data_IF_790004698750
#
_entry.id   IF_790004698750
#
_cell.length_a   1.000
_cell.length_b   1.000
_cell.length_c   1.000
_cell.angle_alpha   90.00
_cell.angle_beta   90.00
_cell.angle_gamma   90.00
#
_symmetry.space_group_name_H-M   'P 1'
#
loop_
_entity.id
_entity.type
_entity.pdbx_description
1 polymer ?
#
# COMPACT_ATOMS: atom_id res chain seq x y z
N UNK A 1 21.56 18.80 8.37
CA UNK A 1 22.78 17.51 8.72
C UNK A 1 23.58 17.43 7.06
N UNK A 2 25.04 17.39 7.55
CA UNK A 2 26.02 16.81 6.23
C UNK A 2 25.85 15.43 6.17
N UNK A 3 25.07 14.61 6.02
CA UNK A 3 25.18 13.58 5.91
C UNK A 3 25.73 13.03 4.59
N UNK A 4 27.10 12.29 4.61
CA UNK A 4 27.79 11.99 3.77
C UNK A 4 26.78 11.04 2.66
N UNK A 5 27.36 11.18 1.47
CA UNK A 5 26.23 10.28 0.33
C UNK A 5 27.48 9.65 -0.80
N UNK A 6 26.86 8.40 -1.24
CA UNK A 6 27.66 7.50 -2.12
C UNK A 6 26.28 7.25 -3.03
N UNK A 7 26.57 6.58 -4.17
CA UNK A 7 26.18 6.28 -5.21
C UNK A 7 25.36 5.31 -4.83
N UNK A 8 24.54 4.66 -5.00
CA UNK A 8 23.52 3.70 -4.57
C UNK A 8 24.13 2.17 -5.66
N UNK A 9 24.60 2.49 -6.91
CA UNK A 9 24.50 1.40 -8.08
C UNK A 9 23.53 1.59 -8.77
N UNK A 10 22.14 1.97 -8.54
CA UNK A 10 20.99 1.72 -9.07
C UNK A 10 20.56 3.37 -9.60
N UNK A 11 20.20 3.77 -10.73
CA UNK A 11 20.19 4.88 -11.18
C UNK A 11 18.83 5.25 -10.88
N UNK A 12 17.36 4.64 -10.84
CA UNK A 12 16.17 5.57 -9.97
C UNK A 12 16.10 5.59 -8.55
N UNK A 13 17.16 5.17 -8.62
CA UNK A 13 17.34 5.57 -6.78
C UNK A 13 18.31 6.45 -6.65
N UNK A 14 19.87 6.63 -7.22
CA UNK A 14 20.38 7.68 -7.23
C UNK A 14 21.41 7.49 -5.96
N UNK A 15 21.70 8.98 -5.18
CA UNK A 15 22.77 8.65 -3.88
C UNK A 15 21.83 8.48 -3.00
N UNK A 16 22.66 7.77 -2.10
CA UNK A 16 22.07 7.57 -1.08
C UNK A 16 22.88 7.93 0.52
N UNK A 17 22.73 7.59 1.46
CA UNK A 17 23.63 7.68 3.16
C UNK A 17 24.78 6.74 2.87
N UNK A 18 25.60 7.20 2.82
CA UNK A 18 27.03 6.79 2.74
C UNK A 18 26.92 4.59 3.68
N UNK A 19 25.73 4.74 4.79
CA UNK A 19 25.76 3.55 5.91
C UNK A 19 24.69 2.73 5.04
N UNK A 20 23.93 3.43 3.89
CA UNK A 20 22.60 2.61 3.39
C UNK A 20 23.01 1.80 2.26
N UNK A 21 22.27 0.49 1.96
CA UNK A 21 22.76 -0.44 1.18
C UNK A 21 21.53 -0.63 0.24
N UNK A 22 21.67 -0.63 -1.41
CA UNK A 22 20.86 -0.80 -2.36
C UNK A 22 20.80 -2.68 -2.19
N UNK A 23 19.48 -3.23 -1.60
CA UNK A 23 19.22 -4.69 -1.58
C UNK A 23 17.82 -4.75 -2.24
N UNK A 24 18.45 -6.33 -2.93
CA UNK A 24 17.17 -6.84 -3.90
C UNK A 24 16.36 -7.35 -3.11
N UNK A 25 14.85 -7.53 -2.74
CA UNK A 25 13.94 -7.88 -2.11
C UNK A 25 14.09 -9.53 -1.41
N UNK A 26 14.82 -10.09 -2.72
CA UNK A 26 15.05 -11.52 -2.67
C UNK A 26 16.40 -11.82 -1.67
N UNK A 27 17.06 -11.27 -1.10
CA UNK A 27 17.97 -10.79 -0.33
C UNK A 27 17.25 -10.48 1.38
N UNK A 28 16.31 -9.68 0.78
CA UNK A 28 15.57 -9.86 2.42
C UNK A 28 14.78 -10.53 2.87
N UNK A 29 13.90 -11.41 1.92
CA UNK A 29 13.21 -12.67 2.60
C UNK A 29 12.84 -13.74 1.14
N UNK A 30 12.07 -14.46 1.60
CA UNK A 30 11.65 -15.35 0.72
C UNK A 30 10.15 -14.81 -0.17
N UNK A 31 10.04 -14.59 -1.62
CA UNK A 31 8.71 -14.45 -2.12
C UNK A 31 7.86 -16.10 -1.74
N UNK A 32 6.32 -15.76 -2.31
CA UNK A 32 6.04 -16.93 -2.96
C UNK A 32 4.50 -16.32 -3.34
N UNK A 33 3.94 -16.71 -4.47
CA UNK A 33 2.91 -16.73 -4.47
C UNK A 33 1.77 -17.48 -3.78
N UNK A 34 0.75 -16.60 -3.42
CA UNK A 34 -0.17 -17.22 -2.72
C UNK A 34 -0.91 -18.00 -3.20
N UNK A 35 -1.41 -19.08 -2.77
CA UNK A 35 -2.94 -19.74 -2.77
C UNK A 35 -4.06 -18.69 -2.58
N UNK A 36 -5.34 -18.83 -2.74
CA UNK A 36 -6.61 -18.68 -1.92
C UNK A 36 -7.94 -18.75 -2.88
N UNK A 37 -8.58 -18.94 -1.88
CA UNK A 37 -10.27 -19.30 -2.55
C UNK A 37 -10.92 -18.06 -3.54
N UNK A 38 -12.25 -18.20 -3.30
CA UNK A 38 -12.88 -17.05 -4.34
C UNK A 38 -13.57 -15.94 -3.25
N UNK A 39 -14.20 -14.52 -3.90
CA UNK A 39 -14.96 -14.06 -3.30
C UNK A 39 -16.21 -14.58 -2.31
N UNK A 40 -16.55 -15.45 -3.16
CA UNK A 40 -17.74 -16.01 -2.33
C UNK A 40 -17.52 -16.45 -0.89
N UNK A 41 -16.24 -17.06 -0.27
CA UNK A 41 -15.68 -17.19 0.79
C UNK A 41 -15.68 -16.22 1.96
N UNK A 42 -16.39 -14.79 1.31
CA UNK A 42 -16.52 -14.11 2.30
C UNK A 42 -17.65 -13.82 2.83
N UNK A 43 -17.15 -13.41 4.22
CA UNK A 43 -18.28 -13.74 5.38
C UNK A 43 -17.86 -12.31 6.34
N UNK A 44 -19.03 -11.85 6.95
CA UNK A 44 -18.82 -10.48 8.01
C UNK A 44 -18.24 -10.62 8.86
N UNK A 45 -17.22 -11.89 9.35
CA UNK A 45 -16.79 -11.96 10.47
C UNK A 45 -16.05 -13.04 10.53
N UNK A 46 -14.86 -13.21 10.97
CA UNK A 46 -13.88 -14.62 10.75
C UNK A 46 -12.59 -14.25 11.01
N UNK A 47 -11.85 -15.01 9.90
CA UNK A 47 -10.17 -14.78 10.10
C UNK A 47 -10.37 -13.86 8.79
N UNK A 48 -9.17 -12.89 9.28
CA UNK A 48 -8.43 -11.85 8.59
C UNK A 48 -8.35 -12.14 7.15
N UNK A 49 -8.74 -11.39 5.71
CA UNK A 49 -8.15 -11.88 4.77
C UNK A 49 -7.94 -10.48 3.95
N UNK A 50 -6.88 -10.83 3.19
CA UNK A 50 -6.82 -9.88 2.38
C UNK A 50 -6.30 -10.07 0.86
N UNK A 51 -7.02 -9.31 0.13
CA UNK A 51 -7.15 -9.64 -1.40
C UNK A 51 -6.58 -8.70 -2.18
N UNK A 52 -6.21 -9.05 -3.09
CA UNK A 52 -5.14 -8.14 -4.37
C UNK A 52 -5.96 -6.88 -4.38
N UNK A 53 -7.14 -6.74 -4.73
CA UNK A 53 -8.20 -5.71 -4.61
C UNK A 53 -8.10 -4.76 -3.27
N UNK A 54 -8.23 -5.45 -2.19
CA UNK A 54 -8.08 -4.18 -1.00
C UNK A 54 -6.55 -3.52 -1.06
N UNK A 55 -5.59 -4.59 -1.87
CA UNK A 55 -4.56 -3.23 -1.80
C UNK A 55 -4.32 -2.42 -2.30
N UNK A 56 -5.51 -1.81 -3.52
CA UNK A 56 -5.48 -1.02 -4.69
C UNK A 56 -6.67 -0.03 -3.81
N UNK A 57 -7.84 -0.59 -2.87
CA UNK A 57 -8.29 0.33 -2.92
C UNK A 57 -8.64 0.43 -1.52
N UNK A 58 -8.24 -0.01 -0.42
CA UNK A 58 -8.09 -0.28 0.63
C UNK A 58 -6.68 0.12 1.79
N UNK A 59 -5.88 -0.72 1.25
CA UNK A 59 -4.61 -0.87 2.11
C UNK A 59 -3.07 0.20 1.16
N UNK A 60 -2.54 1.79 2.00
CA UNK A 60 -1.75 2.21 1.80
C UNK A 60 -0.86 1.72 2.42
N UNK A 61 0.32 1.22 1.85
CA UNK A 61 1.95 0.63 2.82
C UNK A 61 1.54 -0.01 3.77
N UNK A 62 0.46 -0.43 4.36
CA UNK A 62 0.51 -0.57 6.01
C UNK A 62 -1.04 -0.69 5.71
N UNK A 63 -1.34 -2.53 6.50
CA UNK A 63 -2.50 -3.20 6.59
C UNK A 63 -2.42 -3.45 8.46
N UNK A 64 -3.43 -2.29 8.93
CA UNK A 64 -4.10 -2.36 10.11
C UNK A 64 -5.00 -3.13 11.27
N UNK A 65 -6.34 -3.38 9.59
CA UNK A 65 -6.87 -4.01 9.85
C UNK A 65 -7.74 -4.69 8.61
N UNK A 66 -8.09 -5.78 8.52
CA UNK A 66 -8.86 -6.26 7.74
C UNK A 66 -10.26 -5.49 7.21
N UNK A 67 -10.54 -5.57 5.73
CA UNK A 67 -11.99 -5.29 4.78
C UNK A 67 -12.94 -7.01 4.90
N UNK A 68 -11.83 -7.57 4.60
CA UNK A 68 -12.71 -9.18 3.88
C UNK A 68 -12.13 -10.25 5.19
N UNK A 69 -13.29 -11.12 5.26
CA UNK A 69 -13.16 -11.99 6.15
C UNK A 69 -13.68 -13.58 5.42
N UNK A 70 -12.56 -14.46 5.87
CA UNK A 70 -13.93 -15.96 5.44
C UNK A 70 -13.67 -17.07 7.00
N UNK A 71 -14.39 -17.93 7.16
CA UNK A 71 -14.69 -18.77 7.87
C UNK A 71 -13.47 -19.32 8.54
N UNK A 72 -13.13 -19.89 9.58
CA UNK A 72 -12.25 -20.66 10.13
C UNK A 72 -11.56 -21.99 8.80
N UNK A 73 -13.12 -22.70 9.05
CA UNK A 73 -12.74 -24.09 8.29
C UNK A 73 -11.92 -24.01 6.60
N UNK A 74 -12.26 -22.43 6.28
CA UNK A 74 -11.43 -22.70 5.00
C UNK A 74 -9.82 -21.93 5.04
N UNK A 75 -9.54 -21.66 6.22
CA UNK A 75 -8.11 -21.39 6.32
C UNK A 75 -7.14 -22.09 5.31
N UNK A 76 -6.96 -23.37 5.29
CA UNK A 76 -6.12 -24.52 4.50
C UNK A 76 -6.10 -23.80 2.99
N UNK A 77 -7.00 -23.83 2.85
CA UNK A 77 -7.15 -22.89 0.98
C UNK A 77 -6.58 -22.14 0.88
N UNK A 78 -5.96 -20.93 2.15
CA UNK A 78 -5.45 -19.94 1.65
C UNK A 78 -3.83 -19.62 2.23
N UNK A 79 -3.42 -18.55 2.07
CA UNK A 79 -1.84 -18.50 2.37
C UNK A 79 -1.98 -17.50 3.68
N UNK A 80 -1.49 -18.55 4.73
CA UNK A 80 -1.59 -17.85 6.26
C UNK A 80 -0.22 -16.58 5.95
N UNK A 81 -0.50 -15.67 6.74
CA UNK A 81 0.59 -14.66 6.69
C UNK A 81 0.50 -13.63 8.23
N UNK A 82 1.95 -13.30 8.11
CA UNK A 82 2.12 -12.85 9.80
C UNK A 82 2.74 -11.19 9.65
N UNK A 83 2.36 -11.27 11.12
CA UNK A 83 3.00 -9.69 11.16
C UNK A 83 4.39 -9.42 10.37
N UNK A 84 4.50 -8.41 9.67
CA UNK A 84 5.53 -7.88 9.01
C UNK A 84 5.89 -8.58 7.30
N UNK A 85 4.89 -9.95 7.23
CA UNK A 85 4.89 -10.19 5.89
C UNK A 85 4.30 -8.85 4.80
N UNK A 86 5.05 -8.86 3.71
CA UNK A 86 4.62 -7.73 2.47
C UNK A 86 3.73 -8.82 1.37
N UNK A 87 2.38 -7.98 1.03
CA UNK A 87 1.96 -8.48 0.64
C UNK A 87 2.26 -7.51 -1.17
N UNK A 88 1.66 -8.26 -1.89
CA UNK A 88 1.70 -7.40 -3.53
C UNK A 88 0.60 -7.90 -3.99
N UNK A 89 0.04 -7.20 -4.94
CA UNK A 89 -1.02 -7.36 -5.62
C UNK A 89 -0.05 -7.73 -6.95
N UNK A 90 -0.45 -9.44 -7.50
CA UNK A 90 0.13 -9.73 -8.78
C UNK A 90 -0.89 -9.21 -10.15
N UNK A 91 -1.79 -8.81 -10.17
CA UNK A 91 -2.74 -8.56 -11.50
C UNK A 91 -2.76 -6.97 -11.18
N UNK A 92 -3.19 -5.96 -12.06
CA UNK A 92 -3.51 -4.70 -11.88
C UNK A 92 -3.96 -4.25 -13.11
N UNK A 93 -4.74 -3.39 -13.63
CA UNK A 93 -5.02 -2.19 -14.76
C UNK A 93 -4.18 -1.61 -15.23
N UNK A 94 -2.58 -1.19 -14.95
CA UNK A 94 -1.98 -0.25 -15.31
C UNK A 94 -0.56 -0.60 -15.36
N UNK A 95 0.36 -0.36 -16.12
CA UNK A 95 1.80 -0.49 -15.41
C UNK A 95 2.17 0.29 -14.83
N UNK A 96 1.95 1.62 -13.74
CA UNK A 96 2.23 2.64 -13.17
C UNK A 96 1.37 1.80 -11.52
N UNK A 97 0.60 0.75 -11.75
CA UNK A 97 0.28 0.65 -10.70
C UNK A 97 0.34 -1.14 -10.20
N UNK A 98 1.02 -1.51 -11.23
CA UNK A 98 1.13 -2.43 -11.07
C UNK A 98 2.01 -3.39 -9.95
N UNK A 99 1.51 -4.21 -9.05
CA UNK A 99 2.64 -4.83 -7.69
C UNK A 99 2.70 -4.32 -6.95
N UNK A 100 1.73 -3.65 -6.59
CA UNK A 100 0.53 -2.30 -5.34
C UNK A 100 1.30 -3.17 -3.88
N UNK A 101 1.05 -2.64 -3.01
CA UNK A 101 2.20 -3.32 -2.07
C UNK A 101 1.96 -2.94 -0.40
N UNK A 102 1.55 -3.74 0.27
CA UNK A 102 1.48 -2.93 1.48
C UNK A 102 2.06 -4.63 3.30
N UNK A 103 2.65 -3.79 3.94
CA UNK A 103 3.45 -4.69 4.95
C UNK A 103 1.69 -5.05 6.07
N UNK A 104 1.30 -6.59 6.46
CA UNK A 104 0.97 -6.50 7.32
C UNK A 104 1.10 -6.10 8.80
N UNK A 105 0.62 -5.34 9.81
CA UNK A 105 0.88 -5.46 10.97
C UNK A 105 -0.68 -6.13 11.96
N UNK A 106 -1.42 -6.68 10.95
CA UNK A 106 -2.21 -7.21 11.82
C UNK A 106 -1.63 -8.35 12.93
N UNK A 107 -1.98 -8.38 14.38
CA UNK A 107 -1.52 -9.38 15.51
C UNK A 107 -2.41 -10.43 15.19
N UNK A 108 -3.80 -10.73 15.10
CA UNK A 108 -4.76 -11.78 14.77
C UNK A 108 -4.02 -12.36 13.24
N UNK A 109 -4.65 -14.02 13.32
CA UNK A 109 -4.46 -14.51 12.40
C UNK A 109 -4.89 -13.71 11.19
N UNK A 110 -4.18 -14.38 9.93
CA UNK A 110 -4.49 -13.71 8.75
C UNK A 110 -4.09 -14.22 7.68
N UNK A 111 -4.86 -14.62 6.64
CA UNK A 111 -4.25 -15.03 5.12
C UNK A 111 -4.65 -14.01 4.54
N UNK A 112 -4.16 -14.36 2.64
CA UNK A 112 -4.79 -13.77 1.94
C UNK A 112 -4.74 -14.72 0.68
N UNK A 113 -5.42 -14.11 -0.71
CA UNK A 113 -6.27 -14.53 -1.56
C UNK A 113 -5.17 -15.01 -2.41
N UNK A 114 -5.25 -15.59 -3.66
CA UNK A 114 -5.13 -15.83 -5.21
C UNK A 114 -4.40 -14.36 -5.76
N UNK A 115 -3.35 -14.39 -6.65
CA UNK A 115 -2.98 -12.48 -7.22
C UNK A 115 -2.46 -12.06 -6.23
N UNK A 116 -1.96 -12.83 -4.84
CA UNK A 116 -0.85 -12.04 -3.93
C UNK A 116 0.29 -12.58 -4.20
N UNK A 117 1.50 -12.07 -4.26
CA UNK A 117 2.71 -12.37 -3.58
C UNK A 117 3.05 -11.88 -2.40
N UNK A 118 3.37 -12.98 -1.88
CA UNK A 118 4.03 -12.57 -0.37
C UNK A 118 5.56 -12.53 -0.20
N UNK A 119 6.17 -11.60 0.48
CA UNK A 119 7.51 -11.62 0.91
C UNK A 119 7.51 -11.75 2.32
N UNK A 120 8.07 -12.64 2.63
CA UNK A 120 8.12 -12.98 3.72
C UNK A 120 9.42 -12.81 4.35
N UNK A 121 10.19 -11.52 5.44
CA UNK A 121 11.10 -11.14 5.55
C UNK A 121 11.62 -12.61 6.59
N UNK A 122 13.38 -12.79 6.28
CA UNK A 122 14.36 -13.34 7.26
C UNK A 122 15.25 -12.71 7.22
N UNK A 123 15.02 -11.75 7.56
CA UNK A 123 16.36 -10.44 8.08
C UNK A 123 15.63 -9.67 9.61
N UNK A 124 16.14 -9.15 9.92
CA UNK A 124 15.81 -8.41 11.17
C UNK A 124 15.36 -6.55 10.00
N UNK A 125 14.48 -6.63 9.75
CA UNK A 125 13.94 -5.13 8.87
C UNK A 125 12.14 -4.79 9.02
N UNK A 126 12.18 -3.23 10.17
CA UNK A 126 11.80 -2.90 10.25
C UNK A 126 10.17 -2.55 9.27
N UNK A 127 8.84 -3.77 9.98
CA UNK A 127 7.93 -3.75 9.19
C UNK A 127 6.74 -2.03 8.59
N UNK A 128 7.22 -1.18 9.81
CA UNK A 128 6.75 0.17 8.86
C UNK A 128 7.55 0.86 7.76
N UNK A 129 9.13 0.69 7.46
CA UNK A 129 10.36 1.27 7.28
C UNK A 129 10.10 0.19 5.91
N UNK A 130 9.62 -0.90 5.83
CA UNK A 130 9.82 -1.69 4.66
C UNK A 130 8.04 -1.76 3.72
N UNK A 131 7.21 -1.41 4.72
CA UNK A 131 6.15 -0.91 3.98
C UNK A 131 6.14 0.22 3.18
N UNK A 132 6.72 1.31 3.27
CA UNK A 132 6.66 2.22 2.96
C UNK A 132 7.83 2.72 1.84
N UNK A 133 9.21 1.53 2.13
CA UNK A 133 9.73 1.39 0.70
C UNK A 133 9.22 0.65 -0.14
N UNK A 134 8.44 -0.24 -0.26
CA UNK A 134 7.84 -1.14 -1.18
C UNK A 134 7.53 -0.08 -2.17
N UNK A 135 6.77 0.81 -1.38
CA UNK A 135 5.63 1.55 -2.45
C UNK A 135 6.36 2.88 -2.59
N UNK A 136 7.44 2.81 -2.59
CA UNK A 136 8.19 4.51 -3.01
C UNK A 136 8.33 4.60 -4.67
N UNK A 137 7.90 5.41 -4.98
CA UNK A 137 8.65 5.97 -6.34
C UNK A 137 9.70 5.54 -7.12
N UNK A 138 11.06 5.00 -6.42
CA UNK A 138 11.81 4.46 -6.73
C UNK A 138 11.59 3.17 -6.97
N UNK A 139 10.75 1.89 -6.22
CA UNK A 139 10.14 0.92 -5.83
C UNK A 139 8.70 0.69 -7.33
N UNK A 140 7.97 1.72 -7.22
CA UNK A 140 6.84 1.79 -8.24
C UNK A 140 7.71 1.51 -9.53
N UNK A 141 8.40 2.60 -9.82
CA UNK A 141 8.59 2.52 -11.42
C UNK A 141 9.42 1.12 -11.70
N UNK A 142 10.51 0.54 -11.03
CA UNK A 142 11.37 -0.66 -11.17
C UNK A 142 9.47 -1.56 -11.27
N UNK A 143 8.40 -1.64 -10.28
CA UNK A 143 7.51 -2.74 -10.60
C UNK A 143 6.78 -2.45 -11.73
N UNK A 144 6.71 -0.63 -12.52
CA UNK A 144 6.31 -0.94 -13.89
C UNK A 144 6.89 -1.39 -14.70
N UNK A 145 8.23 -1.28 -14.52
CA UNK A 145 9.17 -2.47 -15.89
C UNK A 145 8.69 -3.65 -15.49
N UNK A 146 8.74 -4.27 -14.70
CA UNK A 146 8.75 -5.89 -14.40
C UNK A 146 7.40 -5.98 -14.69
N UNK A 147 6.07 -5.03 -15.43
CA UNK A 147 5.05 -5.65 -15.25
C UNK A 147 4.71 -6.13 -17.17
N UNK A 148 3.94 -7.06 -16.93
CA UNK A 148 3.37 -8.02 -18.31
C UNK A 148 2.17 -7.80 -18.68
N UNK A 149 1.70 -7.72 -19.85
CA UNK A 149 0.51 -8.18 -20.49
C UNK A 149 -0.13 -6.68 -21.05
N UNK A 150 -1.52 -6.95 -22.00
CA UNK A 150 -2.22 -5.88 -22.42
C UNK A 150 -3.26 -5.35 -21.81
N UNK A 151 -4.15 -6.19 -21.64
CA UNK A 151 -5.56 -5.95 -20.45
C UNK A 151 -5.76 -5.88 -19.19
N UNK A 152 -4.70 -6.51 -18.55
CA UNK A 152 -4.24 -6.82 -17.34
C UNK A 152 -3.20 -7.09 -17.55
N UNK A 153 -2.02 -6.03 -16.98
CA UNK A 153 -0.79 -6.14 -16.29
C UNK A 153 -0.39 -7.52 -15.13
N UNK A 154 0.07 -7.85 -15.61
CA UNK A 154 0.72 -8.56 -14.32
C UNK A 154 2.15 -8.75 -13.79
N UNK A 155 2.51 -8.71 -12.53
CA UNK A 155 3.77 -9.36 -12.16
C UNK A 155 4.15 -10.45 -11.53
N UNK A 156 4.86 -11.29 -11.64
CA UNK A 156 5.22 -12.57 -10.95
C UNK A 156 6.64 -12.14 -10.32
N UNK A 157 6.49 -13.30 -9.17
CA UNK A 157 7.18 -13.73 -8.00
C UNK A 157 8.72 -13.65 -8.73
N UNK A 158 9.51 -14.52 -10.37
CA UNK A 158 10.57 -14.25 -10.54
C UNK A 158 10.98 -12.62 -10.43
N UNK A 159 10.32 -11.69 -11.16
CA UNK A 159 10.52 -10.26 -11.65
C UNK A 159 10.66 -9.60 -10.23
N UNK A 160 9.62 -9.68 -9.44
CA UNK A 160 9.72 -9.25 -7.96
C UNK A 160 10.95 -9.33 -7.69
N UNK A 161 12.06 -10.49 -7.33
CA UNK A 161 13.09 -11.04 -6.90
C UNK A 161 13.92 -9.87 -7.46
N UNK A 162 13.90 -9.28 -8.07
CA UNK A 162 15.11 -8.51 -8.63
C UNK A 162 14.77 -6.89 -8.31
N UNK A 163 13.23 -6.77 -7.60
CA UNK A 163 13.68 -5.10 -7.05
C UNK A 163 14.23 -5.09 -6.17
N UNK A 164 14.81 -3.71 -6.10
CA UNK A 164 15.96 -2.87 -5.32
C UNK A 164 15.44 -1.78 -4.52
N UNK A 165 15.71 -2.08 -3.33
CA UNK A 165 15.07 -0.82 -2.09
C UNK A 165 16.52 -0.60 -1.51
N UNK A 166 16.50 0.52 -0.76
CA UNK A 166 17.67 1.50 -0.55
C UNK A 166 17.50 1.18 1.11
N UNK A 167 17.90 0.34 1.65
CA UNK A 167 17.88 -0.21 3.20
C UNK A 167 19.05 0.35 4.55
N UNK A 168 18.34 1.41 5.10
CA UNK A 168 19.15 1.77 6.23
C UNK A 168 19.66 0.81 7.48
N UNK A 169 20.37 1.25 8.18
CA UNK A 169 21.14 0.47 9.09
C UNK A 169 19.77 0.24 10.18
N UNK A 170 19.20 -0.36 10.78
CA UNK A 170 18.10 -1.12 11.66
C UNK A 170 17.90 0.15 12.51
N UNK A 171 18.03 1.05 13.04
CA UNK A 171 18.22 1.72 14.22
C UNK A 171 17.48 2.83 13.44
N UNK A 172 18.07 3.30 12.44
CA UNK A 172 17.75 4.09 11.53
C UNK A 172 16.19 4.14 10.37
N UNK A 173 15.83 2.64 10.31
CA UNK A 173 14.68 1.99 9.78
C UNK A 173 13.75 2.16 10.54
N UNK A 174 13.95 1.73 11.70
CA UNK A 174 12.62 2.27 12.70
C UNK A 174 11.97 3.73 12.77
N UNK A 175 12.92 4.82 13.11
CA UNK A 175 13.37 6.00 13.30
C UNK A 175 12.58 6.51 11.76
N UNK A 176 12.59 5.90 10.89
CA UNK A 176 12.61 6.49 9.76
C UNK A 176 10.77 5.76 9.78
N UNK A 177 10.38 4.75 9.86
CA UNK A 177 9.12 4.23 9.58
C UNK A 177 8.17 4.97 10.43
N UNK A 178 8.49 5.13 11.99
CA UNK A 178 7.76 5.64 12.47
C UNK A 178 7.77 7.61 12.17
N UNK A 179 8.48 8.09 11.83
CA UNK A 179 8.56 9.60 11.02
C UNK A 179 7.62 9.50 10.32
N UNK A 180 7.51 8.44 9.12
CA UNK A 180 6.94 8.18 7.90
C UNK A 180 5.06 8.17 8.30
N UNK A 181 4.91 7.17 9.51
CA UNK A 181 3.50 7.04 9.49
C UNK A 181 3.25 7.73 10.35
N UNK A 182 3.99 8.62 11.35
CA UNK A 182 3.12 10.01 11.86
C UNK A 182 2.83 10.54 10.91
N UNK A 183 3.52 11.52 10.00
CA UNK A 183 3.48 12.60 8.75
C UNK A 183 2.34 11.78 7.84
N UNK A 184 2.48 10.84 7.78
CA UNK A 184 1.51 10.35 6.67
C UNK A 184 -0.30 10.64 7.33
N UNK A 185 -0.47 10.11 8.20
CA UNK A 185 -1.36 10.21 8.97
C UNK A 185 -1.93 11.07 9.39
N UNK A 186 -1.10 11.98 9.67
CA UNK A 186 -1.19 13.82 9.94
C UNK A 186 -1.83 14.27 8.11
N UNK A 187 -1.17 14.21 7.18
CA UNK A 187 -1.68 14.14 5.94
C UNK A 187 -2.83 13.83 5.36
N UNK A 188 -3.05 12.80 5.51
CA UNK A 188 -4.55 11.76 5.60
C UNK A 188 -5.58 12.32 6.14
N UNK A 189 -5.21 12.89 7.51
CA UNK A 189 -6.88 13.24 8.25
C UNK A 189 -6.50 15.05 7.35
N UNK A 190 -5.54 15.24 7.55
CA UNK A 190 -5.99 17.39 6.18
C UNK A 190 -6.39 16.67 4.67
N UNK A 191 -6.52 15.93 4.28
CA UNK A 191 -7.00 15.77 3.37
C UNK A 191 -8.52 14.83 3.28
N UNK A 192 -8.82 14.15 4.43
CA UNK A 192 -10.40 14.05 4.68
C UNK A 192 -11.43 15.11 5.35
N UNK A 193 -10.07 16.19 6.11
CA UNK A 193 -11.41 17.11 6.73
C UNK A 193 -11.18 17.71 5.34
N UNK A 194 -10.29 18.19 4.11
CA UNK A 194 -10.66 18.94 3.37
C UNK A 194 -11.43 18.62 2.71
N UNK A 195 -11.74 17.17 2.13
CA UNK A 195 -12.37 17.18 1.40
C UNK A 195 -14.05 16.88 1.58
N UNK A 196 -14.26 16.87 3.21
CA UNK A 196 -15.34 17.16 3.94
C UNK A 196 -15.71 18.43 3.76
N UNK A 197 -15.13 19.25 4.09
CA UNK A 197 -15.16 20.87 3.73
C UNK A 197 -15.98 20.85 2.07
N UNK A 198 -15.14 20.57 0.94
CA UNK A 198 -15.62 20.72 -0.38
C UNK A 198 -17.22 19.51 -0.64
N UNK A 199 -17.72 18.89 0.01
CA UNK A 199 -18.34 18.26 0.12
C UNK A 199 -19.66 19.42 0.37
N UNK A 200 -19.36 19.86 2.02
CA UNK A 200 -20.20 20.76 2.45
C UNK A 200 -20.36 22.22 1.73
N UNK A 201 -19.23 22.39 0.84
CA UNK A 201 -19.69 23.94 -0.31
C UNK A 201 -20.19 23.90 -1.05
N UNK A 202 -20.49 22.30 -1.86
CA UNK A 202 -20.94 21.37 -2.71
C UNK A 202 -22.76 21.58 -2.53
N UNK A 203 -22.86 21.15 -1.21
CA UNK A 203 -23.95 21.57 -0.75
C UNK A 203 -24.68 22.34 -0.68
N UNK A 204 -23.55 23.47 -0.30
CA UNK A 204 -24.34 24.69 0.05
C UNK A 204 -24.24 25.56 -1.24
N UNK A 205 -23.51 25.27 -1.75
CA UNK A 205 -23.85 25.69 -3.54
C UNK A 205 -25.32 25.18 -3.96
N UNK A 206 -25.73 24.28 -4.12
CA UNK A 206 -27.11 23.72 -4.61
C UNK A 206 -28.33 24.30 -3.79
N UNK A 207 -28.28 24.24 -2.36
CA UNK A 207 -29.04 24.96 -1.38
C UNK A 207 -29.52 26.63 -1.54
N UNK A 208 -28.32 26.92 -2.15
CA UNK A 208 -28.19 28.26 -2.58
C UNK A 208 -28.99 28.63 -4.16
N UNK A 209 -28.38 28.07 -4.86
CA UNK A 209 -28.99 27.93 -6.01
C UNK A 209 -30.88 27.80 -6.46
N UNK A 210 -30.91 26.49 -5.35
CA UNK A 210 -32.34 26.04 -5.29
C UNK A 210 -33.23 27.34 -4.85
N UNK A 211 -32.76 27.80 -3.98
CA UNK A 211 -33.74 28.53 -3.05
C UNK A 211 -33.53 30.07 -3.51
N UNK A 212 -32.61 30.32 -4.18
CA UNK A 212 -33.01 31.56 -5.28
C UNK A 212 -33.68 31.36 -6.59
N UNK A 213 -33.86 30.43 -7.09
CA UNK A 213 -34.40 29.93 -8.22
C UNK A 213 -36.00 29.62 -8.12
N UNK A 214 -36.19 29.09 -6.76
CA UNK A 214 -37.49 28.53 -6.37
C UNK A 214 -38.24 30.62 -5.60
N UNK A 215 -37.81 31.05 -5.22
CA UNK A 215 -38.58 32.37 -4.68
C UNK A 215 -37.99 32.69 -2.80
N UNK A 216 -37.23 30.99 -2.48
CA UNK A 216 -37.34 31.03 -0.83
C UNK A 216 -36.21 32.33 0.00
N UNK A 217 -35.21 32.29 -0.84
CA UNK A 217 -34.39 33.82 -1.06
C UNK A 217 -34.53 34.87 -1.90
N UNK A 218 -34.06 36.44 -1.86
CA UNK A 218 -34.08 37.20 -2.50
C UNK A 218 -32.62 37.47 -2.42
N UNK A 219 -31.60 37.58 -3.88
CA UNK A 219 -29.98 37.80 -3.59
C UNK A 219 -30.22 39.11 -4.84
N UNK A 220 -31.07 40.11 -5.14
CA UNK A 220 -31.13 40.85 -5.87
C UNK A 220 -30.64 42.10 -4.85
N UNK A 221 -30.79 42.46 -3.81
CA UNK A 221 -29.95 43.23 -2.58
C UNK A 221 -28.51 42.53 -2.29
N UNK A 222 -28.15 41.70 -2.91
CA UNK A 222 -26.69 41.45 -2.58
C UNK A 222 -25.12 41.63 -3.55
N UNK A 223 -25.83 42.34 -4.89
CA UNK A 223 -24.48 43.03 -6.12
C UNK A 223 -24.54 44.08 -5.80
#
# INVERSE_FOLDING_TARGET
PNVKMKDSGVEWIGEVPEKWEAVKISHIGKLTKANGGSKQDNVDSGISCIRYGDLYTTHEYIIRKSRSYIEEGKLDEYTAIQYGDALFAASGETFEDIGRSAVNLLKEDACCGGDVIVLKPSKDIDPLFLGYALDSIPSKYQKALMGRGYTVVHIYTEQLRDLIVAVPPSFEQKTIGIALDRQTARIDLIIEKTQRSIDLLRERRSALITAAVTGQIDLRETI
#
